data_IF_087377442668
#
_entry.id   IF_087377442668
#
_cell.length_a   1.000
_cell.length_b   1.000
_cell.length_c   1.000
_cell.angle_alpha   90.00
_cell.angle_beta   90.00
_cell.angle_gamma   90.00
#
_symmetry.space_group_name_H-M   'P 1'
#
loop_
_entity.id
_entity.type
_entity.pdbx_description
1 polymer ?
#
# COMPACT_ATOMS: atom_id res chain seq x y z
N UNK A 1 8.69 -2.26 -22.80
CA UNK A 1 8.83 -1.17 -22.16
C UNK A 1 9.04 -1.41 -20.21
N UNK A 2 10.38 -0.99 -20.08
CA UNK A 2 10.84 -1.55 -18.42
C UNK A 2 9.95 -0.16 -17.59
N UNK A 3 8.40 -1.46 -16.84
CA UNK A 3 8.28 -0.63 -15.72
C UNK A 3 9.24 0.15 -14.92
N UNK A 4 9.10 1.27 -14.40
CA UNK A 4 9.88 2.12 -14.08
C UNK A 4 9.55 0.64 -12.03
N UNK A 5 10.73 0.79 -11.77
CA UNK A 5 10.57 0.14 -10.38
C UNK A 5 9.67 1.16 -9.54
N UNK A 6 8.94 0.12 -8.15
CA UNK A 6 7.81 0.82 -7.72
C UNK A 6 8.76 1.62 -6.08
N UNK A 7 8.15 2.68 -6.10
CA UNK A 7 8.32 3.34 -4.80
C UNK A 7 9.06 2.36 -3.96
N UNK A 8 8.04 1.10 -3.56
CA UNK A 8 8.84 -0.11 -2.26
C UNK A 8 10.02 -0.43 -2.60
N UNK A 9 9.96 -0.62 -4.17
CA UNK A 9 11.64 -1.37 -4.81
C UNK A 9 12.52 -0.36 -4.66
N UNK A 10 12.58 0.89 -4.74
CA UNK A 10 13.62 1.77 -4.45
C UNK A 10 13.64 2.15 -3.22
N UNK A 11 13.18 1.51 -2.15
CA UNK A 11 13.23 2.22 -0.72
C UNK A 11 13.87 0.57 -0.04
N UNK A 12 13.39 -0.36 -0.53
CA UNK A 12 13.40 -1.64 0.35
C UNK A 12 13.66 -2.65 -0.02
N UNK A 13 14.25 -2.34 -1.60
CA UNK A 13 13.90 -3.80 -3.01
C UNK A 13 15.72 -4.07 -2.21
N UNK A 14 16.77 -3.88 -1.44
CA UNK A 14 18.04 -4.37 -1.23
C UNK A 14 18.30 -5.27 -0.25
N UNK A 15 17.16 -4.75 1.18
CA UNK A 15 17.10 -5.62 2.33
C UNK A 15 15.98 -6.04 3.12
N UNK A 16 14.86 -5.55 2.23
CA UNK A 16 13.36 -6.32 2.24
C UNK A 16 12.58 -6.93 1.28
N UNK A 17 13.04 -7.81 0.60
CA UNK A 17 12.72 -7.64 -0.85
C UNK A 17 10.93 -8.34 -0.61
N UNK A 18 10.79 -9.08 0.50
CA UNK A 18 9.74 -9.74 0.39
C UNK A 18 8.69 -8.65 1.00
N UNK A 19 8.57 -7.36 1.61
CA UNK A 19 8.15 -6.63 1.47
C UNK A 19 7.51 -5.62 0.72
N UNK A 20 8.81 -5.23 -0.28
CA UNK A 20 8.37 -4.68 -2.02
C UNK A 20 6.98 -5.76 -2.50
N UNK A 21 7.68 -6.85 -2.23
CA UNK A 21 5.96 -8.19 -2.97
C UNK A 21 4.74 -7.58 -2.64
N UNK A 22 4.56 -7.81 -1.03
CA UNK A 22 3.67 -7.64 -0.89
C UNK A 22 3.12 -6.30 -0.35
N UNK A 23 3.74 -5.34 -1.12
CA UNK A 23 3.26 -3.85 -0.97
C UNK A 23 2.25 -3.72 -2.20
N UNK A 24 3.52 -4.25 -3.58
CA UNK A 24 3.31 -4.38 -4.79
C UNK A 24 2.14 -4.92 -5.01
N UNK A 25 2.07 -6.31 -4.78
CA UNK A 25 0.94 -7.28 -5.42
C UNK A 25 0.20 -7.52 -4.31
N UNK A 26 0.40 -7.64 -3.27
CA UNK A 26 -1.16 -8.13 -2.53
C UNK A 26 -1.61 -6.11 -2.03
N UNK A 27 -0.62 -5.63 -1.62
CA UNK A 27 -1.72 -4.19 -0.92
C UNK A 27 -2.53 -3.65 -2.00
N UNK A 28 -1.12 -2.68 -3.15
CA UNK A 28 -1.91 -2.41 -4.30
C UNK A 28 -1.91 -3.05 -5.51
N UNK A 29 -1.69 -4.65 -5.45
CA UNK A 29 -2.13 -5.52 -6.58
C UNK A 29 -3.85 -5.89 -5.99
N UNK A 30 -3.92 -6.47 -5.52
CA UNK A 30 -5.57 -7.15 -4.82
C UNK A 30 -5.57 -6.32 -3.83
N UNK A 31 -5.93 -5.34 -2.95
CA UNK A 31 -6.11 -5.20 -1.68
C UNK A 31 -7.24 -3.93 -1.77
N UNK A 32 -6.66 -3.21 -2.55
CA UNK A 32 -6.76 -1.76 -3.05
C UNK A 32 -7.51 -1.68 -4.57
N UNK A 33 -7.30 -2.68 -4.34
CA UNK A 33 -8.42 -2.87 -6.31
C UNK A 33 -9.66 -3.79 -6.03
N UNK A 34 -9.55 -4.42 -5.25
CA UNK A 34 -10.78 -5.17 -4.82
C UNK A 34 -12.04 -4.56 -5.12
N UNK A 35 -13.18 -5.39 -5.36
CA UNK A 35 -14.77 -5.10 -5.67
C UNK A 35 -15.65 -4.98 -4.31
N UNK A 36 -15.01 -5.39 -3.19
CA UNK A 36 -15.98 -4.90 -1.97
C UNK A 36 -16.42 -3.91 -1.46
N UNK A 37 -15.28 -2.73 -1.69
CA UNK A 37 -15.09 -1.03 -1.19
C UNK A 37 -15.02 -0.88 -2.60
N UNK A 38 -15.51 0.48 -2.36
CA UNK A 38 -15.50 1.69 -3.55
C UNK A 38 -13.48 2.11 -3.08
N UNK A 39 -12.96 2.89 -3.59
CA UNK A 39 -12.09 2.99 -3.51
C UNK A 39 -12.13 4.30 -2.35
N UNK A 40 -12.80 5.18 -2.32
CA UNK A 40 -13.40 6.26 -1.71
C UNK A 40 -13.55 5.80 -0.07
N UNK A 41 -14.28 4.52 -0.05
CA UNK A 41 -14.71 4.30 1.33
C UNK A 41 -13.45 3.30 1.86
N UNK A 42 -12.45 2.71 0.88
CA UNK A 42 -10.80 1.97 1.38
C UNK A 42 -10.39 3.16 1.92
N UNK A 43 -10.15 4.18 1.03
CA UNK A 43 -9.33 5.08 2.00
C UNK A 43 -10.12 5.94 3.09
N UNK A 44 -11.39 5.92 3.00
CA UNK A 44 -11.83 6.33 4.22
C UNK A 44 -11.54 5.45 5.62
N UNK A 45 -11.99 3.92 5.27
CA UNK A 45 -11.85 3.30 6.56
C UNK A 45 -10.10 3.49 6.83
N UNK A 46 -9.09 3.31 5.87
CA UNK A 46 -7.55 3.48 6.17
C UNK A 46 -7.38 4.47 6.95
N UNK A 47 -7.54 5.89 6.36
CA UNK A 47 -7.57 7.10 7.34
C UNK A 47 -8.29 7.36 8.71
N UNK A 48 -9.17 6.47 8.70
CA UNK A 48 -9.85 6.49 10.02
C UNK A 48 -9.00 5.15 11.05
N UNK A 49 -8.65 4.34 10.28
CA UNK A 49 -7.75 3.41 11.58
C UNK A 49 -6.43 3.87 11.87
N UNK A 50 -6.11 4.81 10.54
CA UNK A 50 -4.53 5.41 11.13
C UNK A 50 -5.02 6.57 12.29
N UNK A 51 -5.66 7.23 12.28
CA UNK A 51 -6.13 8.14 13.09
C UNK A 51 -6.29 7.58 14.49
N UNK A 52 -7.59 6.26 15.01
CA UNK A 52 -7.61 5.61 15.47
C UNK A 52 -6.19 5.24 16.36
N UNK A 53 -5.22 4.43 15.79
CA UNK A 53 -4.05 3.89 16.06
C UNK A 53 -3.44 5.21 16.05
N UNK A 54 -3.75 6.32 15.94
CA UNK A 54 -3.18 7.36 16.35
C UNK A 54 -1.34 7.17 15.52
N UNK A 55 -1.39 6.92 13.85
CA UNK A 55 -0.24 6.67 13.04
C UNK A 55 -0.08 7.30 12.39
N UNK A 56 0.13 8.62 12.32
CA UNK A 56 -0.17 10.28 11.61
C UNK A 56 0.96 10.48 10.41
N UNK A 57 2.11 9.51 10.85
CA UNK A 57 3.16 9.46 9.88
C UNK A 57 2.92 8.85 8.25
N UNK A 58 1.87 8.11 8.69
CA UNK A 58 1.26 7.16 7.24
C UNK A 58 -0.40 8.08 6.66
N UNK A 59 -0.59 9.54 7.28
CA UNK A 59 -1.80 9.82 6.49
C UNK A 59 -1.00 10.87 4.99
#
# INVERSE_FOLDING_TARGET
MSKEPSGAQKMFGDFAPKLVRLTDNVLFGDVWEGNELSKRDRSLVTVAALVALNRAEQL
#
